data_IF_214467523665
#
_entry.id   IF_214467523665
#
_cell.length_a   1.000
_cell.length_b   1.000
_cell.length_c   1.000
_cell.angle_alpha   90.00
_cell.angle_beta   90.00
_cell.angle_gamma   90.00
#
_symmetry.space_group_name_H-M   'P 1'
#
loop_
_entity.id
_entity.type
_entity.pdbx_description
1 polymer ?
#
# COMPACT_ATOMS: atom_id res chain seq x y z
N UNK A 1 4.77 -16.50 -4.74
CA UNK A 1 5.69 -16.43 -3.10
C UNK A 1 6.45 -14.89 -3.66
N UNK A 2 5.72 -13.93 -2.70
CA UNK A 2 5.88 -12.65 -2.88
C UNK A 2 5.92 -11.37 -1.77
N UNK A 3 6.48 -12.11 -0.95
CA UNK A 3 7.41 -11.73 0.10
C UNK A 3 9.05 -11.34 0.57
N UNK A 4 9.64 -11.39 -0.36
CA UNK A 4 10.84 -11.13 -0.78
C UNK A 4 11.81 -10.46 -1.29
N UNK A 5 10.96 -9.83 -2.03
CA UNK A 5 11.88 -8.73 -2.86
C UNK A 5 12.06 -7.65 -2.91
N UNK A 6 12.24 -6.99 -1.71
CA UNK A 6 11.85 -5.41 -1.54
C UNK A 6 11.43 -4.63 -2.37
N UNK A 7 10.03 -5.40 -3.30
CA UNK A 7 9.30 -4.49 -3.99
C UNK A 7 8.52 -3.94 -3.47
N UNK A 8 8.51 -2.68 -2.93
CA UNK A 8 7.54 -1.68 -2.26
C UNK A 8 5.96 -2.34 -2.85
N UNK A 9 5.00 -2.30 -1.95
CA UNK A 9 3.60 -3.08 -2.65
C UNK A 9 3.08 -1.53 -3.31
N UNK A 10 2.22 -1.25 -4.24
CA UNK A 10 1.25 -0.46 -4.58
C UNK A 10 0.02 -0.42 -4.26
N UNK A 11 -0.39 0.77 -4.15
CA UNK A 11 -2.21 0.83 -4.22
C UNK A 11 -2.79 0.16 -4.88
N UNK A 12 -2.11 -0.54 -6.10
CA UNK A 12 -2.73 -1.66 -7.04
C UNK A 12 -2.74 -3.23 -6.61
N UNK A 13 -1.62 -3.62 -6.08
CA UNK A 13 -1.50 -5.11 -5.20
C UNK A 13 -2.31 -4.88 -4.37
N UNK A 14 -2.32 -3.76 -3.09
CA UNK A 14 -3.33 -3.98 -2.50
C UNK A 14 -4.30 -3.72 -2.52
N UNK A 15 -5.09 -3.71 -3.25
CA UNK A 15 -6.67 -3.60 -3.77
C UNK A 15 -6.99 -5.20 -4.54
N UNK A 16 -5.79 -5.73 -5.29
CA UNK A 16 -5.89 -7.12 -5.87
C UNK A 16 -5.64 -8.21 -4.41
N UNK A 17 -4.94 -7.90 -3.53
CA UNK A 17 -4.75 -8.72 -2.23
C UNK A 17 -5.88 -8.99 -1.45
N UNK A 18 -6.43 -7.70 -0.94
CA UNK A 18 -8.22 -8.00 -0.62
C UNK A 18 -9.07 -8.01 -1.53
N UNK A 19 -8.95 -8.13 -2.17
CA UNK A 19 -9.81 -7.89 -3.60
C UNK A 19 -10.99 -7.19 -3.65
N UNK A 20 -10.62 -6.10 -3.55
CA UNK A 20 -11.54 -4.50 -3.47
C UNK A 20 -12.09 -4.33 -5.03
N UNK A 21 -13.07 -4.35 -5.37
CA UNK A 21 -13.55 -4.25 -6.30
C UNK A 21 -13.72 -3.06 -6.72
N UNK A 22 -13.99 -2.28 -8.23
CA UNK A 22 -13.44 -0.55 -8.08
C UNK A 22 -14.49 0.46 -7.20
N UNK A 23 -15.41 -0.54 -7.08
CA UNK A 23 -16.77 0.61 -6.97
C UNK A 23 -15.97 0.93 -5.00
N UNK A 24 -14.82 -0.14 -4.39
CA UNK A 24 -15.11 0.36 -3.22
C UNK A 24 -13.32 1.22 -3.32
N UNK A 25 -12.53 1.56 -4.35
CA UNK A 25 -11.34 2.45 -4.71
C UNK A 25 -11.38 3.43 -3.52
N UNK A 26 -12.95 3.98 -2.67
CA UNK A 26 -12.55 5.24 -1.65
C UNK A 26 -12.13 4.36 -0.52
N UNK A 27 -13.05 3.58 -0.23
CA UNK A 27 -12.70 2.16 1.35
C UNK A 27 -11.27 1.94 1.12
N UNK A 28 -10.85 1.46 -0.11
CA UNK A 28 -9.42 0.86 -0.26
C UNK A 28 -8.23 1.87 0.03
N UNK A 29 -8.41 2.83 -0.46
CA UNK A 29 -7.70 4.20 -0.40
C UNK A 29 -7.54 4.63 1.35
N UNK A 30 -8.89 4.86 1.88
CA UNK A 30 -8.80 4.63 3.40
C UNK A 30 -8.17 4.22 4.20
N UNK A 31 -8.68 2.36 3.86
CA UNK A 31 -8.03 1.47 4.50
C UNK A 31 -6.05 1.78 4.56
N UNK A 32 -5.53 2.37 3.68
CA UNK A 32 -4.52 2.66 3.30
C UNK A 32 -3.71 3.54 4.06
N UNK A 33 -4.62 4.66 4.00
CA UNK A 33 -3.86 6.23 5.03
C UNK A 33 -4.36 5.37 6.59
N UNK A 34 -5.42 4.84 6.44
CA UNK A 34 -5.23 4.07 8.11
C UNK A 34 -4.23 3.54 8.78
N UNK A 35 -3.67 2.81 8.00
CA UNK A 35 -2.77 0.96 7.62
C UNK A 35 -1.39 2.19 8.25
N UNK A 36 -0.59 3.19 7.09
CA UNK A 36 -0.05 3.74 7.03
C UNK A 36 -0.34 4.77 8.58
N UNK A 37 -1.17 5.64 9.02
CA UNK A 37 -0.91 6.33 10.52
C UNK A 37 -0.88 5.21 11.14
N UNK A 38 -1.80 3.81 11.10
CA UNK A 38 -1.31 2.80 12.89
C UNK A 38 0.32 2.57 12.64
N UNK A 39 0.89 3.26 11.61
CA UNK A 39 2.16 2.38 11.58
C UNK A 39 2.62 1.30 10.95
N UNK A 40 1.45 0.22 10.66
CA UNK A 40 1.75 -0.78 9.97
C UNK A 40 2.64 -0.89 8.50
N UNK A 41 2.45 -0.12 8.03
CA UNK A 41 3.32 0.12 6.61
C UNK A 41 3.90 1.81 6.82
N UNK A 42 5.00 1.71 6.22
CA UNK A 42 5.91 2.87 5.75
C UNK A 42 5.83 3.18 4.03
N UNK A 43 5.70 4.71 4.06
CA UNK A 43 5.83 4.86 2.44
C UNK A 43 7.01 4.42 2.38
N UNK A 44 7.71 4.11 0.96
CA UNK A 44 9.11 3.83 0.90
C UNK A 44 10.07 4.45 0.44
N UNK A 45 9.29 5.42 -0.26
CA UNK A 45 9.55 7.05 -0.71
C UNK A 45 8.79 8.08 -0.77
N UNK A 46 8.69 9.35 0.37
CA UNK A 46 7.97 9.91 0.41
C UNK A 46 8.07 11.01 -0.86
N UNK A 47 8.92 11.27 -1.55
CA UNK A 47 8.99 12.62 -2.43
C UNK A 47 8.53 11.82 -3.73
N UNK A 48 8.41 10.77 -3.76
CA UNK A 48 7.96 9.88 -5.27
C UNK A 48 6.10 9.96 -4.91
N UNK A 49 5.85 10.89 -6.33
CA UNK A 49 4.32 11.36 -6.72
C UNK A 49 3.33 10.44 -5.95
N UNK A 50 2.38 10.46 -6.02
CA UNK A 50 1.25 9.73 -5.71
C UNK A 50 0.81 8.46 -6.32
N UNK A 51 1.05 8.63 -7.33
CA UNK A 51 0.90 6.99 -8.38
C UNK A 51 1.95 6.23 -8.08
N UNK A 52 3.60 6.70 -8.19
CA UNK A 52 4.26 5.79 -8.15
C UNK A 52 4.47 5.40 -6.24
N UNK A 53 3.61 5.60 -5.56
CA UNK A 53 3.97 5.56 -3.61
C UNK A 53 3.46 3.48 -4.11
N UNK A 54 4.91 3.43 -3.37
CA UNK A 54 4.80 2.09 -2.81
C UNK A 54 5.27 1.72 -1.49
N UNK A 55 4.75 0.71 -0.61
CA UNK A 55 4.98 0.78 0.56
C UNK A 55 5.78 -0.67 1.09
N UNK A 56 6.30 -0.53 2.03
CA UNK A 56 6.72 -1.99 3.08
C UNK A 56 6.04 -1.88 4.25
N UNK A 57 6.09 -3.04 4.43
CA UNK A 57 5.94 -3.43 6.14
C UNK A 57 7.06 -2.24 7.53
N UNK A 58 5.85 -2.17 8.41
CA UNK A 58 6.84 -1.11 8.85
C UNK A 58 8.22 -1.56 9.61
N UNK A 59 8.14 -2.97 9.66
CA UNK A 59 9.45 -3.86 10.40
C UNK A 59 10.57 -4.35 9.23
N UNK A 60 10.27 -3.55 8.21
CA UNK A 60 11.27 -3.88 7.49
C UNK A 60 12.30 -2.08 7.24
#
# INVERSE_FOLDING_TARGET
MAYVNFEGISNADIRKIFGLKEKEKSKASRIIANTVENSLIKVMDPDTAPRYKKYIPYWA
#
